data_IF_937453333703
#
_entry.id   IF_937453333703
#
_cell.length_a   1.000
_cell.length_b   1.000
_cell.length_c   1.000
_cell.angle_alpha   90.00
_cell.angle_beta   90.00
_cell.angle_gamma   90.00
#
_symmetry.space_group_name_H-M   'P 1'
#
loop_
_entity.id
_entity.type
_entity.pdbx_description
1 polymer ?
#
# COMPACT_ATOMS: atom_id res chain seq x y z
N UNK A 1 8.39 0.90 -11.85
CA UNK A 1 8.90 1.60 -10.81
C UNK A 1 7.84 2.51 -9.79
N UNK A 2 6.60 3.03 -10.25
CA UNK A 2 6.08 3.93 -10.07
C UNK A 2 4.77 3.79 -8.68
N UNK A 3 5.05 2.15 -8.00
CA UNK A 3 3.77 2.04 -6.86
C UNK A 3 4.41 2.20 -5.39
N UNK A 4 5.54 1.70 -5.26
CA UNK A 4 6.56 1.93 -3.71
C UNK A 4 7.05 2.96 -3.55
N UNK A 5 6.91 3.21 -2.35
CA UNK A 5 6.93 4.29 -1.54
C UNK A 5 7.60 3.81 -0.27
N UNK A 6 8.67 5.06 -0.03
CA UNK A 6 9.44 4.83 1.37
C UNK A 6 8.75 6.34 2.37
N UNK A 7 9.12 5.61 3.56
CA UNK A 7 9.01 7.15 4.65
C UNK A 7 9.84 7.23 4.93
N UNK A 8 10.52 8.55 5.10
CA UNK A 8 11.64 8.51 6.00
C UNK A 8 11.60 9.57 6.94
N UNK A 9 12.91 9.64 8.25
CA UNK A 9 12.83 10.69 9.12
C UNK A 9 14.10 11.93 8.84
N UNK A 10 14.15 12.89 9.50
CA UNK A 10 14.80 13.81 9.30
C UNK A 10 16.40 13.11 8.94
N UNK A 11 16.86 12.33 9.05
CA UNK A 11 17.75 11.82 9.25
C UNK A 11 18.28 10.91 7.99
N UNK A 12 17.02 10.78 7.11
CA UNK A 12 16.96 10.19 5.54
C UNK A 12 16.70 8.68 6.08
N UNK A 13 16.53 8.24 7.06
CA UNK A 13 16.09 6.53 7.77
C UNK A 13 15.07 5.85 7.09
N UNK A 14 14.95 5.35 6.54
CA UNK A 14 13.83 4.35 5.94
C UNK A 14 12.80 4.29 7.09
N UNK A 15 11.57 4.49 7.67
CA UNK A 15 10.90 4.99 8.74
C UNK A 15 9.60 3.59 8.47
N UNK A 16 9.23 3.72 7.15
CA UNK A 16 8.55 2.83 6.59
C UNK A 16 8.14 2.87 5.42
N UNK A 17 7.45 1.60 4.65
CA UNK A 17 7.60 1.79 3.00
C UNK A 17 6.09 0.87 2.96
N UNK A 18 5.13 1.11 1.33
CA UNK A 18 4.89 -0.29 0.73
C UNK A 18 5.38 0.04 -0.35
N UNK A 19 4.93 -1.34 -0.73
CA UNK A 19 5.36 -2.31 -1.61
C UNK A 19 4.11 -2.86 -2.43
N UNK A 20 3.85 -2.22 -3.87
CA UNK A 20 2.94 -2.47 -4.32
C UNK A 20 3.00 -3.06 -6.00
N UNK A 21 2.17 -3.72 -6.41
CA UNK A 21 2.59 -3.95 -8.10
C UNK A 21 0.94 -4.10 -8.71
N UNK A 22 0.76 -4.10 -9.67
CA UNK A 22 -0.52 -4.20 -10.70
C UNK A 22 -0.38 -5.86 -10.66
N UNK A 23 -1.45 -6.23 -10.48
CA UNK A 23 -1.84 -7.75 -11.14
C UNK A 23 -2.48 -7.72 -12.40
N UNK A 24 -1.79 -9.04 -13.22
CA UNK A 24 -1.69 -9.49 -14.23
C UNK A 24 -3.13 -9.54 -14.81
N UNK A 25 -4.31 -8.81 -15.59
CA UNK A 25 -5.69 -9.91 -15.72
C UNK A 25 -5.96 -10.99 -15.83
N UNK A 26 -6.49 -11.87 -15.43
CA UNK A 26 -6.75 -13.30 -15.17
C UNK A 26 -8.11 -13.22 -16.35
N UNK A 27 -7.77 -14.63 -17.65
CA UNK A 27 -8.84 -14.83 -18.56
C UNK A 27 -10.27 -14.27 -18.42
N UNK A 28 -11.17 -13.66 -18.68
CA UNK A 28 -12.45 -13.20 -18.21
C UNK A 28 -12.49 -11.91 -17.14
N UNK A 29 -11.20 -10.77 -16.78
CA UNK A 29 -11.00 -10.17 -15.81
C UNK A 29 -11.02 -8.75 -16.81
N UNK A 30 -12.14 -8.14 -16.65
CA UNK A 30 -11.54 -6.72 -17.52
C UNK A 30 -10.90 -5.80 -16.64
N UNK A 31 -10.97 -5.64 -15.54
CA UNK A 31 -10.97 -4.85 -14.49
C UNK A 31 -9.37 -4.81 -14.12
N UNK A 32 -8.39 -3.58 -14.56
CA UNK A 32 -7.26 -3.75 -14.31
C UNK A 32 -7.28 -3.20 -12.30
N UNK A 33 -6.21 -3.87 -11.57
CA UNK A 33 -6.38 -3.46 -9.84
C UNK A 33 -4.67 -3.89 -9.81
N UNK A 34 -4.72 -2.88 -8.39
CA UNK A 34 -3.47 -2.67 -8.21
C UNK A 34 -3.39 -3.96 -6.68
N UNK A 35 -2.45 -4.29 -6.19
CA UNK A 35 -1.72 -5.27 -5.05
C UNK A 35 -1.06 -4.78 -4.40
N UNK A 36 -1.39 -4.82 -2.97
CA UNK A 36 -0.18 -4.17 -1.88
C UNK A 36 0.20 -5.66 -1.27
N UNK A 37 1.50 -5.95 -1.88
CA UNK A 37 2.55 -6.85 -1.20
C UNK A 37 2.95 -6.57 0.09
N UNK A 38 3.50 -5.67 0.64
CA UNK A 38 3.84 -5.16 1.73
C UNK A 38 3.36 -3.45 2.15
N UNK A 39 3.32 -3.92 3.52
CA UNK A 39 2.96 -2.16 4.34
C UNK A 39 3.77 -2.39 6.01
N UNK A 40 4.89 -1.35 6.03
CA UNK A 40 4.85 -1.46 7.32
C UNK A 40 5.26 -0.47 7.70
N UNK A 41 5.50 -0.34 9.15
CA UNK A 41 5.81 1.12 9.57
C UNK A 41 6.59 0.99 11.06
N UNK A 42 8.24 1.29 11.25
CA UNK A 42 8.35 1.46 12.47
C UNK A 42 8.15 1.65 13.65
N UNK A 43 8.06 0.54 14.93
CA UNK A 43 7.20 0.41 16.37
C UNK A 43 7.11 2.56 16.56
N UNK A 44 8.19 2.76 16.69
CA UNK A 44 8.44 4.11 17.33
C UNK A 44 7.85 5.64 16.37
N UNK A 45 7.33 5.00 14.97
CA UNK A 45 6.75 5.83 14.14
C UNK A 45 5.40 5.85 13.82
N UNK A 46 4.64 5.05 14.44
CA UNK A 46 3.67 4.08 14.33
C UNK A 46 2.28 5.17 15.05
N UNK A 47 1.27 5.23 14.82
CA UNK A 47 -0.02 6.12 15.30
C UNK A 47 0.24 7.23 14.76
N UNK A 48 1.30 8.02 13.51
CA UNK A 48 1.54 9.10 13.07
C UNK A 48 1.03 9.54 11.81
N UNK A 49 -0.07 8.52 11.29
CA UNK A 49 -0.39 8.22 9.96
C UNK A 49 -0.22 7.68 8.82
N UNK A 50 1.26 7.62 8.66
CA UNK A 50 2.20 7.17 7.93
C UNK A 50 1.91 6.42 7.36
N UNK A 51 1.24 5.40 7.66
CA UNK A 51 0.86 4.00 6.90
C UNK A 51 0.04 4.76 5.81
N UNK A 52 -1.61 5.19 6.40
CA UNK A 52 -2.56 5.88 5.58
C UNK A 52 -1.46 6.48 4.45
N UNK A 53 -1.04 7.65 4.64
CA UNK A 53 -0.23 8.04 3.90
C UNK A 53 0.35 7.53 2.66
N UNK A 54 1.29 6.45 2.84
CA UNK A 54 1.76 5.46 2.13
C UNK A 54 0.64 4.49 1.14
N UNK A 55 -0.35 4.67 1.59
CA UNK A 55 -1.59 3.44 1.34
C UNK A 55 -2.17 4.48 0.05
N UNK A 56 -2.11 5.56 0.09
CA UNK A 56 -3.00 6.74 -0.70
C UNK A 56 -2.20 7.07 -1.72
N UNK A 57 -0.83 7.10 -1.55
CA UNK A 57 0.20 7.70 -2.52
C UNK A 57 0.19 6.47 -3.59
N UNK A 58 0.51 5.03 -2.78
CA UNK A 58 0.43 4.07 -3.65
C UNK A 58 -0.83 3.59 -4.84
N UNK A 59 -2.46 4.22 -4.12
CA UNK A 59 -3.50 3.67 -4.68
C UNK A 59 -4.03 4.85 -5.48
N UNK A 60 -3.30 5.88 -5.34
CA UNK A 60 -2.73 7.27 -6.40
C UNK A 60 -2.47 7.14 -7.65
N UNK A 61 -0.88 6.39 -7.48
CA UNK A 61 0.04 6.17 -8.43
C UNK A 61 -0.83 4.71 -9.17
N UNK A 62 -1.57 4.00 -8.95
CA UNK A 62 -2.31 3.05 -9.58
C UNK A 62 -3.34 3.24 -10.60
N UNK A 63 -4.18 4.58 -10.06
CA UNK A 63 -5.33 5.20 -10.75
C UNK A 63 -4.50 5.86 -11.88
N UNK A 64 -3.41 6.82 -11.37
CA UNK A 64 -3.02 7.82 -12.52
C UNK A 64 -2.43 7.14 -13.30
N UNK A 65 -1.43 5.83 -13.05
CA UNK A 65 -0.16 5.42 -14.48
C UNK A 65 -1.14 3.93 -14.81
N UNK A 66 -2.05 3.93 -13.70
CA UNK A 66 -2.65 2.34 -14.67
C UNK A 66 -3.73 2.06 -14.90
N UNK A 67 -4.45 3.02 -14.54
CA UNK A 67 -6.16 3.01 -14.98
C UNK A 67 -7.01 1.61 -13.74
N UNK A 68 -6.07 1.54 -12.53
CA UNK A 68 -6.81 1.09 -11.71
C UNK A 68 -8.29 1.07 -11.04
N UNK A 69 -8.91 0.09 -10.99
CA UNK A 69 -10.15 0.51 -10.54
C UNK A 69 -10.30 0.34 -9.01
N UNK A 70 -9.75 -0.90 -8.39
CA UNK A 70 -9.65 -1.15 -7.12
C UNK A 70 -8.14 -1.45 -7.28
N UNK A 71 -7.94 -1.78 -5.74
CA UNK A 71 -6.75 -2.26 -4.47
C UNK A 71 -7.10 -3.27 -3.78
N UNK A 72 -6.53 -4.71 -3.91
CA UNK A 72 -6.84 -5.99 -3.17
C UNK A 72 -5.28 -5.71 -2.32
N UNK A 73 -5.31 -6.00 -1.36
CA UNK A 73 -4.33 -7.03 -0.17
C UNK A 73 -5.06 -7.95 0.77
N UNK A 74 -4.00 -9.15 1.39
CA UNK A 74 -3.91 -9.95 2.16
C UNK A 74 -4.10 -9.54 3.60
N UNK A 75 -4.81 -9.66 4.47
CA UNK A 75 -4.02 -9.88 5.65
C UNK A 75 -4.96 -10.85 7.02
N UNK A 76 -3.91 -10.77 7.81
CA UNK A 76 -4.35 -12.26 8.63
C UNK A 76 -5.51 -12.17 9.69
N UNK A 77 -6.34 -12.61 9.66
CA UNK A 77 -7.26 -12.75 10.77
C UNK A 77 -7.00 -12.20 11.83
N UNK A 78 -5.64 -12.48 12.60
CA UNK A 78 -5.28 -11.99 14.34
C UNK A 78 -4.77 -10.56 14.14
N UNK A 79 -4.59 -9.63 12.80
CA UNK A 79 -3.89 -8.76 13.16
C UNK A 79 -5.23 -7.84 12.71
N UNK A 80 -4.74 -7.54 13.97
CA UNK A 80 -6.47 -6.41 14.40
C UNK A 80 -5.88 -4.83 14.36
N UNK A 81 -5.07 -4.43 14.39
CA UNK A 81 -4.34 -3.10 14.36
C UNK A 81 -4.47 -2.87 12.50
N UNK A 82 -4.27 -4.00 11.61
CA UNK A 82 -4.33 -3.72 10.31
C UNK A 82 -5.44 -3.90 10.32
N UNK A 83 -6.29 -4.50 10.41
CA UNK A 83 -7.76 -4.84 10.11
C UNK A 83 -8.31 -3.31 10.58
N UNK A 84 -8.57 -2.74 11.69
CA UNK A 84 -9.03 -1.16 11.89
C UNK A 84 -7.74 -0.19 10.89
N UNK A 85 -7.17 -0.57 9.83
CA UNK A 85 -6.37 0.19 9.24
C UNK A 85 -7.13 0.55 7.98
N UNK A 86 -7.55 -0.93 7.26
CA UNK A 86 -7.88 -1.02 5.71
C UNK A 86 -9.47 -0.70 6.07
N UNK A 87 -10.47 -1.35 7.31
CA UNK A 87 -11.63 -1.43 7.10
C UNK A 87 -12.31 0.22 6.99
#
# INVERSE_FOLDING_TARGET
>A
PQLSYVAEDDKGNIVGYVLAKMEEPEPGEESKHGHITSLAVKRPFRRLGLAQKLMNQASYAMVECFDAQYVSLHVRKSNRAALNLYA
#
